data_IF_345791622971
#
_entry.id   IF_345791622971
#
_cell.length_a   1.000
_cell.length_b   1.000
_cell.length_c   1.000
_cell.angle_alpha   90.00
_cell.angle_beta   90.00
_cell.angle_gamma   90.00
#
_symmetry.space_group_name_H-M   'P 1'
#
loop_
_entity.id
_entity.type
_entity.pdbx_description
1 polymer ?
#
# COMPACT_ATOMS: atom_id res chain seq x y z
N UNK A 1 -12.06 -5.23 24.57
CA UNK A 1 -11.48 -6.13 24.62
C UNK A 1 -10.46 -6.52 25.15
N UNK A 2 -10.11 -5.84 25.98
CA UNK A 2 -9.07 -6.34 27.27
C UNK A 2 -7.82 -6.49 27.07
N UNK A 3 -7.48 -5.66 26.24
CA UNK A 3 -5.88 -6.02 26.17
C UNK A 3 -5.07 -5.77 26.65
N UNK A 4 -4.44 -6.15 27.37
CA UNK A 4 -3.21 -5.27 27.94
C UNK A 4 -2.41 -3.98 27.47
N UNK A 5 -1.91 -3.05 27.84
CA UNK A 5 -1.24 -1.83 28.31
C UNK A 5 -0.18 -2.41 25.95
N UNK A 6 -0.90 -1.86 25.24
CA UNK A 6 0.00 -1.69 23.79
C UNK A 6 1.41 -0.72 24.32
N UNK A 7 2.40 -1.15 24.10
CA UNK A 7 3.86 -0.84 24.20
C UNK A 7 3.29 0.13 22.58
N UNK A 8 4.36 1.47 22.34
CA UNK A 8 4.38 1.73 21.29
C UNK A 8 5.50 1.25 20.14
N UNK A 9 5.97 0.35 20.68
CA UNK A 9 7.12 -1.43 19.67
C UNK A 9 6.16 -1.60 19.22
N UNK A 10 4.76 -2.59 20.20
CA UNK A 10 3.73 -3.23 19.73
C UNK A 10 3.16 -2.55 18.67
N UNK A 11 2.91 -1.58 19.19
CA UNK A 11 1.70 -0.42 17.91
C UNK A 11 2.36 -0.38 16.65
N UNK A 12 3.78 -0.22 16.57
CA UNK A 12 4.39 0.18 15.11
C UNK A 12 4.97 -1.46 14.59
N UNK A 13 4.94 -1.95 15.37
CA UNK A 13 4.79 -3.50 14.30
C UNK A 13 3.77 -4.24 14.16
N UNK A 14 2.16 -3.69 14.26
CA UNK A 14 0.99 -3.98 13.43
C UNK A 14 1.37 -2.81 11.98
N UNK A 15 2.14 -1.89 11.76
CA UNK A 15 2.15 -0.67 10.35
C UNK A 15 2.98 -1.75 9.48
N UNK A 16 1.65 -2.33 8.73
CA UNK A 16 2.09 -3.06 7.06
C UNK A 16 2.15 -4.42 7.41
N UNK A 17 1.85 -5.49 8.39
CA UNK A 17 1.17 -6.73 8.65
C UNK A 17 -0.49 -6.69 7.83
N UNK A 18 -1.15 -7.66 7.22
CA UNK A 18 -1.97 -7.68 7.13
C UNK A 18 -2.72 -8.25 8.35
N UNK A 19 -3.77 -7.42 8.44
CA UNK A 19 -4.98 -8.18 9.67
C UNK A 19 -5.11 -9.44 9.88
N UNK A 20 -5.08 -10.85 9.50
CA UNK A 20 -4.43 -11.65 9.36
C UNK A 20 -3.34 -12.33 10.23
N UNK A 21 -2.44 -11.73 10.39
CA UNK A 21 -0.56 -11.20 10.50
C UNK A 21 -1.31 -10.79 12.16
N UNK A 22 -1.85 -9.37 12.30
CA UNK A 22 -2.37 -8.85 13.75
C UNK A 22 -2.68 -9.62 14.42
N UNK A 23 -3.95 -10.03 13.81
CA UNK A 23 -5.16 -11.23 14.82
C UNK A 23 -4.27 -12.21 14.88
N UNK A 24 -3.08 -12.74 14.39
CA UNK A 24 -2.57 -14.00 15.21
C UNK A 24 -1.21 -13.88 16.09
N UNK A 25 -0.55 -12.53 15.78
CA UNK A 25 -0.04 -11.94 16.62
C UNK A 25 -0.85 -11.18 18.53
N UNK A 26 -2.07 -11.09 18.20
CA UNK A 26 -2.71 -10.11 19.71
C UNK A 26 -3.45 -11.50 19.83
N UNK A 27 -3.32 -12.52 19.17
CA UNK A 27 -4.23 -13.83 19.51
C UNK A 27 -6.01 -13.57 19.36
N UNK A 28 -6.18 -13.09 19.27
CA UNK A 28 -7.54 -12.43 18.21
C UNK A 28 -8.02 -13.78 17.63
N UNK A 29 -8.93 -14.38 18.13
CA UNK A 29 -9.91 -16.06 17.83
C UNK A 29 -11.29 -15.58 16.90
N UNK A 30 -11.46 -16.77 16.52
CA UNK A 30 -12.30 -16.53 14.88
C UNK A 30 -13.55 -15.91 15.66
N UNK A 31 -13.47 -16.00 17.01
CA UNK A 31 -15.35 -15.43 17.74
C UNK A 31 -15.08 -14.10 17.68
N UNK A 32 -13.67 -13.51 17.46
CA UNK A 32 -13.55 -11.85 17.90
C UNK A 32 -13.24 -11.20 16.77
N UNK A 33 -13.08 -11.85 15.47
CA UNK A 33 -12.26 -11.48 14.45
C UNK A 33 -13.36 -10.53 13.53
N UNK A 34 -14.88 -10.70 13.53
CA UNK A 34 -15.41 -9.46 13.13
C UNK A 34 -15.58 -8.16 13.99
N UNK A 35 -15.43 -8.24 15.11
CA UNK A 35 -15.95 -7.09 16.12
C UNK A 35 -14.05 -6.88 16.25
N UNK A 36 -12.89 -6.98 15.53
CA UNK A 36 -11.76 -6.33 15.52
C UNK A 36 -12.02 -5.40 14.24
N UNK A 37 -12.43 -6.11 13.19
CA UNK A 37 -12.60 -5.94 11.93
C UNK A 37 -12.80 -4.05 11.56
N UNK A 38 -14.60 -4.68 12.21
CA UNK A 38 -15.41 -3.46 12.35
C UNK A 38 -14.89 -2.48 13.23
N UNK A 39 -14.23 -2.44 14.14
CA UNK A 39 -13.25 -1.54 15.30
C UNK A 39 -12.08 -0.62 14.28
N UNK A 40 -11.42 -1.52 13.84
CA UNK A 40 -10.48 -0.91 12.93
C UNK A 40 -10.87 -0.17 11.63
N UNK A 41 -12.00 -1.33 10.31
CA UNK A 41 -12.51 -0.22 9.82
C UNK A 41 -12.93 1.25 10.44
N UNK A 42 -13.93 1.40 11.42
CA UNK A 42 -14.32 2.32 11.80
C UNK A 42 -13.14 3.06 11.97
N UNK A 43 -12.02 2.85 13.44
CA UNK A 43 -10.87 3.93 13.35
C UNK A 43 -10.24 4.37 12.25
N UNK A 44 -9.91 3.42 11.37
CA UNK A 44 -8.91 3.80 9.85
C UNK A 44 -9.91 4.54 9.28
N UNK A 45 -10.58 4.85 9.15
CA UNK A 45 -11.84 5.75 7.95
C UNK A 45 -11.85 7.01 8.44
N UNK A 46 -12.08 6.81 10.23
CA UNK A 46 -12.31 7.89 10.63
C UNK A 46 -11.22 8.85 11.05
N UNK A 47 -10.08 8.41 11.24
CA UNK A 47 -8.73 8.86 11.49
C UNK A 47 -8.29 9.40 9.73
N UNK A 48 -8.49 8.62 8.63
CA UNK A 48 -8.34 9.49 7.27
C UNK A 48 -8.52 10.55 6.96
N UNK A 49 -10.21 10.38 7.52
CA UNK A 49 -10.89 11.79 7.25
C UNK A 49 -10.44 12.81 7.60
N UNK A 50 -9.98 12.74 9.26
CA UNK A 50 -10.24 13.46 10.04
C UNK A 50 -8.69 14.54 10.35
N UNK A 51 -7.28 13.09 10.06
CA UNK A 51 -6.25 13.56 10.56
C UNK A 51 -5.69 13.10 9.05
N UNK A 52 -5.86 12.32 8.43
CA UNK A 52 -4.86 12.20 6.94
C UNK A 52 -4.63 13.25 6.09
N UNK A 53 -3.13 12.76 5.81
CA UNK A 53 -2.47 14.16 4.74
C UNK A 53 -1.64 13.14 3.58
N UNK A 54 -1.77 13.73 2.41
CA UNK A 54 -0.64 13.40 1.59
C UNK A 54 0.27 14.08 1.83
N UNK A 55 1.70 13.41 1.38
CA UNK A 55 3.38 13.60 1.24
C UNK A 55 3.05 15.00 -0.14
N UNK A 56 3.58 16.00 0.45
CA UNK A 56 4.18 16.91 -0.40
C UNK A 56 4.33 16.25 -1.76
N UNK A 57 3.58 17.50 -3.06
CA UNK A 57 4.03 16.57 -3.97
C UNK A 57 3.46 15.51 -5.04
N UNK A 58 2.63 14.31 -4.22
CA UNK A 58 1.83 13.57 -4.33
C UNK A 58 0.68 13.98 -5.90
N UNK A 59 0.22 14.86 -5.32
CA UNK A 59 -0.70 14.90 -6.49
C UNK A 59 -0.28 15.47 -7.86
N UNK A 60 0.39 15.96 -7.88
CA UNK A 60 1.85 16.68 -8.76
C UNK A 60 2.07 15.05 -9.59
N UNK A 61 2.80 14.43 -8.66
CA UNK A 61 3.31 12.75 -9.46
C UNK A 61 2.34 12.15 -10.03
N UNK A 62 1.14 11.67 -9.14
CA UNK A 62 -0.02 10.72 -9.85
C UNK A 62 -0.28 11.92 -11.31
N UNK A 63 -0.62 13.37 -11.20
CA UNK A 63 -1.19 14.14 -12.55
C UNK A 63 0.47 13.70 -13.78
N UNK A 64 1.15 13.66 -13.06
CA UNK A 64 2.19 13.45 -14.61
C UNK A 64 2.54 12.15 -15.27
N UNK A 65 2.15 11.22 -13.89
CA UNK A 65 1.96 9.32 -14.72
C UNK A 65 0.79 9.22 -15.05
N UNK A 66 -0.57 9.82 -14.64
CA UNK A 66 -1.64 9.63 -15.55
C UNK A 66 -1.71 9.70 -16.74
N UNK A 67 -0.43 10.04 -17.25
CA UNK A 67 -0.29 10.15 -19.11
C UNK A 67 0.12 9.28 -19.34
N UNK A 68 0.96 8.68 -18.73
CA UNK A 68 1.89 7.52 -19.31
C UNK A 68 2.03 6.18 -18.53
N UNK A 69 0.41 5.90 -17.38
CA UNK A 69 0.34 4.65 -16.64
C UNK A 69 -1.23 4.28 -16.17
N UNK A 70 -1.31 3.61 -16.16
CA UNK A 70 -2.48 3.31 -15.94
C UNK A 70 -1.79 2.87 -13.87
N UNK A 71 -2.69 3.69 -13.11
CA UNK A 71 -2.18 3.49 -11.56
C UNK A 71 -3.68 2.59 -11.09
N UNK A 72 -2.42 2.00 -9.66
CA UNK A 72 -3.83 1.67 -8.99
C UNK A 72 -3.43 1.38 -7.66
N UNK A 73 -3.98 1.39 -6.58
CA UNK A 73 -3.84 1.05 -4.98
C UNK A 73 -4.10 -0.02 -4.84
N UNK A 74 -3.16 -0.54 -3.62
CA UNK A 74 -2.83 -2.27 -3.22
C UNK A 74 -2.37 -1.76 -1.98
N UNK A 75 -3.62 -2.15 -0.74
CA UNK A 75 -3.25 -1.93 0.54
C UNK A 75 -3.47 -3.14 1.40
N UNK A 76 -2.83 -3.76 2.75
CA UNK A 76 -2.88 -4.48 3.49
C UNK A 76 -4.41 -3.83 4.72
N UNK A 77 -4.80 -2.73 4.34
CA UNK A 77 -5.86 -2.27 5.07
C UNK A 77 -6.96 -2.77 3.97
N UNK A 78 -8.41 -2.04 4.80
CA UNK A 78 -9.46 -2.72 4.42
C UNK A 78 -10.05 -2.29 3.14
N UNK A 79 -10.94 -2.51 2.35
CA UNK A 79 -11.47 -2.21 1.14
C UNK A 79 -12.12 -0.66 1.11
N UNK A 80 -12.81 -0.74 2.99
CA UNK A 80 -13.72 0.75 3.08
C UNK A 80 -12.36 1.87 3.92
N UNK A 81 -11.24 1.49 4.06
CA UNK A 81 -9.93 1.96 4.29
C UNK A 81 -9.50 2.42 2.74
N UNK A 82 -9.05 2.02 2.09
CA UNK A 82 -8.88 2.28 0.73
C UNK A 82 -9.63 3.10 -0.15
N UNK A 83 -11.12 2.57 -0.21
CA UNK A 83 -12.30 4.16 -0.29
C UNK A 83 -12.41 5.16 0.63
N UNK A 84 -11.64 4.93 1.30
CA UNK A 84 -11.87 6.25 2.03
C UNK A 84 -10.93 7.38 1.95
N UNK A 85 -9.62 6.13 1.96
CA UNK A 85 -8.49 7.09 0.91
C UNK A 85 -8.29 7.89 -0.16
N UNK A 86 -9.28 7.20 -1.63
CA UNK A 86 -9.30 7.29 -2.56
C UNK A 86 -10.67 8.80 -2.46
N UNK A 87 -11.86 8.70 -1.85
CA UNK A 87 -12.44 9.41 -1.34
C UNK A 87 -11.98 11.13 -0.68
N UNK A 88 -11.52 11.06 0.26
CA UNK A 88 -10.85 12.14 0.96
C UNK A 88 -9.72 12.77 0.32
N UNK A 89 -8.77 11.88 -0.27
CA UNK A 89 -7.95 12.71 -1.23
C UNK A 89 -8.00 12.81 -2.83
N UNK A 90 -9.20 13.06 -2.94
CA UNK A 90 -9.71 12.82 -4.21
C UNK A 90 -8.90 12.48 -5.53
N UNK A 91 -8.67 10.83 -5.45
CA UNK A 91 -7.73 9.98 -6.11
C UNK A 91 -8.30 8.99 -7.27
N UNK A 92 -9.74 9.47 -7.16
CA UNK A 92 -10.56 9.06 -8.53
C UNK A 92 -10.13 9.11 -9.50
N UNK A 93 -9.71 10.66 -10.09
CA UNK A 93 -9.35 10.95 -11.35
C UNK A 93 -7.95 9.75 -11.88
N UNK A 94 -7.08 9.08 -11.23
CA UNK A 94 -5.82 8.95 -11.19
C UNK A 94 -5.65 7.41 -11.24
N UNK A 95 -7.08 6.57 -9.95
CA UNK A 95 -6.85 5.54 -9.92
C UNK A 95 -7.80 4.28 -10.57
N UNK A 96 -7.19 3.57 -11.63
CA UNK A 96 -8.17 2.84 -12.60
C UNK A 96 -8.94 1.64 -11.45
N UNK A 97 -7.59 1.24 -10.68
CA UNK A 97 -8.07 -0.34 -9.92
C UNK A 97 -7.99 -0.22 -8.25
N UNK A 98 -8.39 -0.48 -7.47
CA UNK A 98 -7.90 -0.62 -6.23
C UNK A 98 -8.29 -2.19 -5.32
N UNK A 99 -7.70 -2.06 -4.24
CA UNK A 99 -8.35 -2.93 -3.57
C UNK A 99 -7.39 -2.90 -2.31
N UNK A 100 -8.50 -3.31 -1.24
CA UNK A 100 -7.83 -3.46 0.38
C UNK A 100 -7.75 -4.80 0.60
N UNK A 101 -6.89 -5.62 1.98
CA UNK A 101 -6.74 -6.68 2.14
C UNK A 101 -8.42 -8.03 1.45
N UNK A 102 -7.80 -8.42 1.41
CA UNK A 102 -8.61 -10.16 1.00
C UNK A 102 -7.80 -11.46 1.60
N UNK A 103 -8.37 -12.01 2.41
CA UNK A 103 -7.85 -13.33 3.31
C UNK A 103 -7.77 -14.63 1.97
N UNK A 104 -6.43 -15.00 2.09
CA UNK A 104 -6.09 -16.02 1.50
C UNK A 104 -5.37 -15.42 0.15
N UNK A 105 -5.63 -14.13 -0.20
CA UNK A 105 -5.28 -13.70 -1.65
C UNK A 105 -3.68 -12.44 -1.04
N UNK A 106 -2.64 -12.94 -1.96
CA UNK A 106 -1.28 -12.35 -1.70
C UNK A 106 -1.36 -11.16 -2.22
N UNK A 107 -0.87 -9.85 -2.08
CA UNK A 107 -0.43 -8.75 -2.93
C UNK A 107 0.00 -8.90 -4.27
N UNK A 108 0.75 -9.76 -3.92
CA UNK A 108 1.70 -10.68 -5.22
C UNK A 108 0.73 -11.50 -6.11
N UNK A 109 -0.16 -11.95 -5.57
CA UNK A 109 -0.90 -12.59 -7.05
C UNK A 109 -2.22 -11.86 -7.53
N UNK A 110 -2.15 -10.77 -6.40
CA UNK A 110 -3.38 -9.14 -7.22
C UNK A 110 -2.28 -8.62 -8.17
N UNK A 111 -1.42 -8.27 -8.24
CA UNK A 111 -0.16 -7.64 -9.25
C UNK A 111 -0.45 -8.51 -10.58
N UNK A 112 -0.06 -9.65 -10.22
CA UNK A 112 -0.30 -10.25 -11.39
C UNK A 112 -1.78 -10.54 -12.07
N UNK A 113 -2.87 -10.80 -11.34
CA UNK A 113 -4.12 -10.25 -11.22
C UNK A 113 -4.19 -9.26 -12.41
N UNK A 114 -4.12 -8.25 -12.13
CA UNK A 114 -4.28 -7.02 -12.57
C UNK A 114 -3.14 -6.02 -13.63
N UNK A 115 -2.06 -7.09 -13.63
CA UNK A 115 -1.19 -6.99 -15.02
C UNK A 115 -1.70 -7.85 -15.90
N UNK A 116 -2.43 -9.17 -16.21
CA UNK A 116 -2.83 -9.83 -17.00
C UNK A 116 -3.97 -8.93 -17.66
N UNK A 117 -4.91 -9.05 -16.63
CA UNK A 117 -6.65 -8.05 -17.05
C UNK A 117 -6.10 -6.58 -17.54
N UNK A 118 -4.95 -5.91 -17.61
CA UNK A 118 -5.02 -4.58 -18.38
C UNK A 118 -3.62 -4.73 -19.31
N UNK A 119 -3.43 -5.89 -19.16
CA UNK A 119 -2.50 -6.53 -20.80
C UNK A 119 -1.08 -5.70 -20.82
N UNK A 120 -0.21 -5.49 -19.11
CA UNK A 120 0.48 -4.29 -19.31
C UNK A 120 1.54 -5.23 -19.38
N UNK A 121 2.64 -3.99 -20.16
CA UNK A 121 3.69 -4.92 -20.34
C UNK A 121 5.12 -4.80 -19.25
N UNK A 122 4.94 -3.71 -18.37
CA UNK A 122 5.63 -3.08 -17.12
C UNK A 122 5.09 -2.86 -16.42
N UNK A 123 5.20 -3.60 -15.44
CA UNK A 123 4.24 -3.50 -13.72
C UNK A 123 5.76 -3.10 -12.74
N UNK A 124 5.16 -2.07 -12.24
CA UNK A 124 6.03 -0.68 -11.20
C UNK A 124 5.35 -1.44 -9.89
N UNK A 125 5.91 -1.03 -8.87
CA UNK A 125 5.38 -1.49 -7.55
C UNK A 125 6.30 -0.19 -6.54
N UNK A 126 5.17 0.46 -6.09
CA UNK A 126 5.65 2.12 -5.29
C UNK A 126 5.41 1.58 -4.17
N UNK A 127 6.08 1.39 -2.98
CA UNK A 127 5.78 1.03 -1.88
C UNK A 127 7.26 1.62 -0.70
N UNK A 128 6.60 1.31 0.89
CA UNK A 128 7.67 2.22 1.57
C UNK A 128 8.13 0.57 2.35
N UNK A 129 7.16 -0.42 2.48
CA UNK A 129 7.77 -1.71 3.33
C UNK A 129 8.66 -2.49 2.72
N UNK A 130 9.58 -3.46 3.77
CA UNK A 130 10.09 -4.60 2.81
C UNK A 130 9.27 -5.65 2.18
N UNK A 131 7.90 -5.76 2.62
CA UNK A 131 6.57 -6.28 2.26
C UNK A 131 6.15 -6.18 0.75
N UNK A 132 6.15 -4.61 0.23
CA UNK A 132 5.81 -4.25 -1.05
C UNK A 132 6.96 -4.77 -1.91
N UNK A 133 8.20 -4.69 -2.02
CA UNK A 133 9.42 -5.02 -2.05
C UNK A 133 9.50 -6.31 -2.96
N UNK A 134 9.09 -7.48 -1.72
CA UNK A 134 8.95 -8.71 -1.99
C UNK A 134 7.85 -9.35 -2.66
N UNK A 135 6.48 -8.85 -2.78
CA UNK A 135 5.47 -8.63 -3.65
C UNK A 135 5.42 -8.02 -5.11
N UNK A 136 6.39 -7.30 -5.01
CA UNK A 136 6.78 -7.13 -6.24
C UNK A 136 7.70 -7.59 -7.28
N UNK A 137 8.63 -8.68 -5.99
CA UNK A 137 9.61 -9.58 -6.79
C UNK A 137 9.15 -10.71 -7.09
N UNK A 138 7.79 -11.16 -5.91
CA UNK A 138 7.18 -12.11 -6.60
C UNK A 138 6.04 -11.99 -7.81
N UNK A 139 5.77 -11.13 -7.81
CA UNK A 139 4.88 -10.96 -9.07
C UNK A 139 5.58 -10.26 -10.20
N UNK A 140 7.27 -10.51 -10.40
CA UNK A 140 7.90 -10.16 -11.90
C UNK A 140 7.96 -8.64 -11.39
N UNK A 141 7.49 -7.83 -10.77
CA UNK A 141 7.14 -6.62 -11.40
C UNK A 141 8.45 -5.86 -10.63
N UNK A 142 8.68 -4.75 -10.85
CA UNK A 142 10.13 -3.37 -10.48
C UNK A 142 9.36 -2.85 -9.07
N UNK A 143 10.49 -3.42 -8.50
CA UNK A 143 10.24 -2.56 -7.27
C UNK A 143 10.80 -1.09 -6.77
N UNK A 144 9.56 -0.14 -6.40
CA UNK A 144 10.38 1.35 -6.24
C UNK A 144 9.95 1.65 -4.99
N UNK A 145 11.34 1.46 -4.00
CA UNK A 145 11.24 1.74 -2.43
C UNK A 145 10.87 3.35 -2.09
N UNK A 146 10.54 3.95 -1.73
CA UNK A 146 10.09 5.07 -0.80
C UNK A 146 10.66 5.55 0.31
N UNK A 147 11.45 6.48 1.05
CA UNK A 147 12.20 6.47 2.18
C UNK A 147 11.52 7.75 2.64
N UNK A 148 10.65 8.04 2.14
CA UNK A 148 9.88 9.17 3.09
C UNK A 148 8.28 8.76 3.78
N UNK A 149 8.14 7.19 3.61
CA UNK A 149 7.23 6.50 4.33
C UNK A 149 7.83 5.94 5.41
N UNK A 150 7.52 4.86 6.03
CA UNK A 150 7.51 3.84 7.37
C UNK A 150 8.64 3.11 7.27
N UNK A 151 9.63 2.55 5.97
CA UNK A 151 10.41 1.68 6.17
C UNK A 151 11.68 2.41 6.31
N UNK A 152 12.86 1.79 6.56
CA UNK A 152 14.41 2.74 6.79
C UNK A 152 14.45 2.28 5.30
N UNK A 153 15.62 3.23 4.89
CA UNK A 153 16.74 2.60 3.60
C UNK A 153 16.97 0.98 3.39
N UNK A 154 17.40 0.48 4.69
CA UNK A 154 17.97 -0.70 5.01
C UNK A 154 16.30 -2.27 4.92
N UNK A 155 15.37 -2.03 5.07
CA UNK A 155 14.05 -2.17 4.90
C UNK A 155 14.51 -2.89 3.20
N UNK A 156 14.30 -1.24 2.67
CA UNK A 156 14.13 -1.57 0.82
C UNK A 156 15.11 -1.64 0.41
N UNK A 157 15.92 -2.01 0.78
CA UNK A 157 17.53 -2.40 -0.13
C UNK A 157 17.35 -3.52 -1.13
N UNK A 158 16.35 -3.98 -0.80
CA UNK A 158 16.29 -5.54 -2.28
C UNK A 158 15.13 -4.54 -3.55
N UNK A 159 15.07 -3.04 -3.30
CA UNK A 159 14.51 -2.53 -4.56
C UNK A 159 15.34 -1.87 -5.60
N UNK A 160 14.69 -2.14 -6.80
CA UNK A 160 15.49 -1.49 -8.08
C UNK A 160 15.71 0.31 -8.20
N UNK A 161 15.16 0.42 -7.14
CA UNK A 161 15.46 1.81 -6.55
C UNK A 161 14.88 2.52 -5.39
N UNK A 162 15.63 3.66 -5.04
CA UNK A 162 15.10 4.13 -3.96
C UNK A 162 14.77 5.49 -4.44
N UNK A 163 13.78 6.34 -3.79
CA UNK A 163 13.08 7.88 -4.00
C UNK A 163 12.78 8.18 -2.66
N UNK A 164 13.46 9.38 -2.96
CA UNK A 164 13.54 10.26 -1.64
C UNK A 164 12.01 11.16 -1.29
N UNK A 165 11.55 11.44 -2.68
CA UNK A 165 10.10 12.33 -3.28
C UNK A 165 9.28 11.47 -4.01
N UNK A 166 8.26 12.13 -3.73
CA UNK A 166 7.27 11.97 -4.83
C UNK A 166 7.71 12.66 -6.25
N UNK A 167 8.40 13.03 -6.54
CA UNK A 167 8.75 13.92 -7.68
C UNK A 167 9.89 12.55 -8.25
N UNK A 168 10.91 12.30 -7.56
CA UNK A 168 11.82 11.01 -7.66
C UNK A 168 10.98 9.73 -8.39
N UNK A 169 10.25 9.59 -7.73
CA UNK A 169 9.40 8.30 -8.16
C UNK A 169 8.71 9.00 -9.17
N UNK A 170 8.02 9.76 -9.82
CA UNK A 170 7.41 9.96 -10.96
C UNK A 170 8.47 9.90 -12.10
N UNK A 171 9.76 10.64 -11.94
CA UNK A 171 10.88 10.56 -12.74
C UNK A 171 11.41 8.54 -12.92
N UNK A 172 11.27 8.74 -11.90
CA UNK A 172 11.99 6.63 -11.88
C UNK A 172 10.87 5.78 -12.75
N UNK A 173 9.84 6.16 -12.56
CA UNK A 173 8.73 5.44 -12.82
C UNK A 173 8.81 5.63 -14.42
N UNK A 174 8.90 7.22 -15.00
CA UNK A 174 8.86 7.21 -16.52
C UNK A 174 10.36 6.79 -17.15
N UNK A 175 11.29 6.59 -16.34
CA UNK A 175 12.64 5.95 -16.94
C UNK A 175 12.49 4.35 -16.67
N UNK A 176 11.31 3.93 -16.06
CA UNK A 176 11.43 2.15 -16.42
C UNK A 176 10.41 2.53 -17.23
N UNK A 177 9.24 3.03 -17.17
CA UNK A 177 8.56 2.68 -18.96
C UNK A 177 9.24 2.97 -20.35
N UNK A 178 9.95 4.17 -20.28
CA UNK A 178 10.30 3.97 -22.11
C UNK A 178 11.47 3.36 -22.06
N UNK A 179 12.12 2.78 -21.36
CA UNK A 179 12.80 1.67 -21.54
C UNK A 179 12.52 0.03 -22.00
N UNK A 180 11.38 -0.04 -22.30
CA UNK A 180 10.74 -1.01 -22.24
C UNK A 180 9.38 -0.58 -23.83
#
# INVERSE_FOLDING_TARGET
MGFGQITDELADSFNGPDADEVCRVMGIGKDRRALYDELVDQTDVELTRSMGRMFSGTSRMLSSLSDCATMAILTNGSQRYCEACIETFALSPYIALHSGFVSGVTKAQRIRQWQHELNAAVVIVVGDRATDIQNARAAGAYAVGVTYGMGSREELSGADALCDSPQEVADCCRRLIDAH
#
